data_IF_705706621239
#
_entry.id   IF_705706621239
#
_cell.length_a   1.000
_cell.length_b   1.000
_cell.length_c   1.000
_cell.angle_alpha   90.00
_cell.angle_beta   90.00
_cell.angle_gamma   90.00
#
_symmetry.space_group_name_H-M   'P 1'
#
loop_
_entity.id
_entity.type
_entity.pdbx_description
1 polymer ?
#
# COMPACT_ATOMS: atom_id res chain seq x y z
N UNK A 1 6.39 9.22 24.76
CA UNK A 1 5.48 8.99 23.01
C UNK A 1 6.02 9.55 22.04
N UNK A 2 6.81 8.56 21.45
CA UNK A 2 7.28 9.20 20.01
C UNK A 2 6.25 9.55 19.34
N UNK A 3 6.29 10.93 18.35
CA UNK A 3 5.29 11.24 17.61
C UNK A 3 5.87 10.14 15.98
N UNK A 4 4.51 10.22 15.38
CA UNK A 4 4.62 8.68 14.54
C UNK A 4 4.53 10.01 13.24
N UNK A 5 6.11 9.67 12.36
CA UNK A 5 6.27 10.39 11.32
C UNK A 5 5.79 10.02 9.81
N UNK A 6 5.31 9.32 9.94
CA UNK A 6 4.01 9.21 8.71
C UNK A 6 2.82 10.01 9.18
N UNK A 7 2.21 10.19 8.00
CA UNK A 7 0.88 11.32 8.07
C UNK A 7 -0.09 10.51 7.36
N UNK A 8 -0.19 9.86 6.64
CA UNK A 8 -1.05 9.60 5.43
C UNK A 8 -1.73 8.53 5.94
N UNK A 9 -2.99 8.63 6.61
CA UNK A 9 -4.08 7.85 6.98
C UNK A 9 -5.13 7.58 6.08
N UNK A 10 -5.29 8.27 4.85
CA UNK A 10 -6.19 7.92 3.93
C UNK A 10 -5.68 7.61 2.57
N UNK A 11 -6.49 6.27 1.96
CA UNK A 11 -6.05 6.35 0.55
C UNK A 11 -6.02 7.14 -0.31
N UNK A 12 -5.57 7.89 -1.43
CA UNK A 12 -5.22 8.78 -2.55
C UNK A 12 -6.52 8.55 -3.11
N UNK A 13 -6.79 9.47 -3.74
CA UNK A 13 -8.18 9.90 -4.37
C UNK A 13 -7.88 8.45 -6.38
N UNK A 14 -7.04 8.92 -6.35
CA UNK A 14 -6.41 7.76 -7.50
C UNK A 14 -5.71 6.60 -7.08
N UNK A 15 -5.89 5.94 -5.78
CA UNK A 15 -5.52 5.23 -5.58
C UNK A 15 -5.08 4.00 -5.84
N UNK A 16 -4.59 2.93 -6.66
CA UNK A 16 -4.53 1.83 -6.71
C UNK A 16 -5.33 0.91 -6.28
N UNK A 17 -5.61 0.50 -4.97
CA UNK A 17 -5.94 -0.10 -3.77
C UNK A 17 -7.50 0.06 -3.90
N UNK A 18 -7.84 1.40 -4.60
CA UNK A 18 -9.91 0.99 -4.26
C UNK A 18 -10.22 0.65 -5.18
N UNK A 19 -10.99 0.19 -5.01
CA UNK A 19 -11.71 -0.86 -5.96
C UNK A 19 -12.83 -0.18 -6.91
N UNK A 20 -13.23 1.34 -6.86
CA UNK A 20 -13.39 2.45 -7.96
C UNK A 20 -12.42 3.19 -8.93
N UNK A 21 -11.07 2.57 -8.75
CA UNK A 21 -10.09 3.52 -9.31
C UNK A 21 -9.25 2.32 -10.63
N UNK A 22 -9.07 2.93 -11.46
CA UNK A 22 -8.43 2.14 -12.67
C UNK A 22 -6.72 2.76 -13.12
N UNK A 23 -6.71 1.63 -13.88
CA UNK A 23 -5.21 2.71 -14.31
C UNK A 23 -5.27 3.91 -14.92
N UNK A 24 -6.33 4.58 -15.84
CA UNK A 24 -6.70 5.59 -16.69
C UNK A 24 -7.01 6.64 -15.27
N UNK A 25 -7.00 6.34 -14.21
CA UNK A 25 -7.53 7.39 -12.84
C UNK A 25 -5.77 7.51 -12.56
N UNK A 26 -4.86 6.62 -12.82
CA UNK A 26 -3.90 6.99 -12.32
C UNK A 26 -2.48 7.40 -12.97
N UNK A 27 -2.07 9.10 -12.58
CA UNK A 27 -1.16 9.81 -13.37
C UNK A 27 0.13 8.98 -13.56
N UNK A 28 0.56 8.69 -15.08
CA UNK A 28 1.69 8.37 -15.20
C UNK A 28 1.77 6.41 -14.80
N UNK A 29 0.74 5.84 -15.15
CA UNK A 29 0.08 4.82 -14.59
C UNK A 29 1.67 3.62 -15.54
N UNK A 30 2.26 2.91 -15.17
CA UNK A 30 3.18 2.18 -15.95
C UNK A 30 2.79 0.44 -14.90
N UNK A 31 2.09 -0.16 -15.90
CA UNK A 31 1.93 -1.49 -15.90
C UNK A 31 3.33 -2.52 -15.55
N UNK A 32 4.41 -2.38 -15.93
CA UNK A 32 5.83 -2.83 -15.56
C UNK A 32 5.94 -2.52 -14.01
N UNK A 33 5.85 -1.05 -13.64
CA UNK A 33 6.32 -1.18 -12.00
C UNK A 33 4.87 -1.57 -11.28
N UNK A 34 3.60 -1.88 -11.38
CA UNK A 34 2.80 -2.30 -10.95
C UNK A 34 2.81 -3.82 -10.81
N UNK A 35 3.47 -4.37 -11.69
CA UNK A 35 3.82 -5.70 -11.55
C UNK A 35 5.03 -6.15 -11.02
N UNK A 36 5.64 -5.13 -10.60
CA UNK A 36 7.10 -5.25 -9.56
C UNK A 36 6.74 -5.11 -8.34
N UNK A 37 5.87 -4.12 -8.02
CA UNK A 37 5.23 -3.73 -6.30
C UNK A 37 4.36 -5.23 -5.88
N UNK A 38 4.05 -6.08 -6.69
CA UNK A 38 4.11 -7.60 -5.80
C UNK A 38 4.84 -8.30 -5.08
N UNK A 39 6.27 -7.75 -5.21
CA UNK A 39 7.01 -8.51 -4.48
C UNK A 39 7.25 -7.51 -3.25
N UNK A 40 6.68 -6.74 -2.96
CA UNK A 40 5.74 -5.91 -1.58
C UNK A 40 5.16 -6.37 -0.72
N UNK A 41 4.18 -7.56 -1.46
CA UNK A 41 2.75 -7.72 -0.94
C UNK A 41 2.45 -8.88 -0.64
N UNK A 42 1.39 -9.44 0.62
CA UNK A 42 1.73 -11.19 0.56
C UNK A 42 1.76 -12.07 -0.16
N UNK A 43 1.69 -13.23 -0.29
CA UNK A 43 1.68 -14.27 -1.67
C UNK A 43 0.21 -14.70 -1.09
N UNK A 44 -0.10 -15.77 -2.15
CA UNK A 44 -1.40 -16.14 -1.98
C UNK A 44 -2.13 -16.80 -0.98
N UNK A 45 -1.26 -17.73 -0.10
CA UNK A 45 -1.54 -18.23 1.54
C UNK A 45 -1.40 -16.97 2.52
N UNK A 46 -1.22 -15.76 2.01
CA UNK A 46 -1.55 -14.60 2.71
C UNK A 46 0.03 -14.11 3.23
N UNK A 47 1.07 -15.35 3.38
CA UNK A 47 2.42 -14.28 4.16
C UNK A 47 2.98 -13.03 3.65
N UNK A 48 3.04 -12.50 4.18
CA UNK A 48 4.53 -11.55 3.98
C UNK A 48 5.28 -11.29 3.42
N UNK A 49 6.47 -10.46 2.56
CA UNK A 49 7.27 -10.38 1.68
C UNK A 49 8.28 -10.83 2.76
N UNK A 50 9.70 -11.08 1.62
CA UNK A 50 10.77 -11.72 2.81
C UNK A 50 11.16 -10.01 3.45
N UNK A 51 12.13 -9.98 4.76
CA UNK A 51 12.30 -9.01 5.32
C UNK A 51 13.09 -8.02 4.66
N UNK A 52 14.03 -8.34 3.37
CA UNK A 52 14.40 -7.68 2.64
C UNK A 52 13.90 -6.68 2.02
N UNK A 53 12.43 -6.81 1.46
CA UNK A 53 11.24 -6.22 0.31
C UNK A 53 11.62 -4.52 1.07
N UNK A 54 10.90 -3.99 0.17
CA UNK A 54 11.15 -2.18 0.40
C UNK A 54 9.60 -2.64 0.47
N UNK A 55 9.02 -1.99 1.65
CA UNK A 55 7.35 -1.28 2.09
C UNK A 55 6.64 -0.70 0.28
N UNK A 56 5.66 -0.93 0.22
CA UNK A 56 4.65 -0.73 -0.92
C UNK A 56 5.24 0.84 -1.20
N UNK A 57 5.46 1.06 -1.97
CA UNK A 57 5.56 2.72 -2.73
C UNK A 57 4.30 3.28 -3.00
N UNK A 58 3.86 4.49 -2.41
CA UNK A 58 2.75 5.62 -2.80
C UNK A 58 3.14 5.69 -4.13
N UNK A 59 1.90 5.82 -5.23
CA UNK A 59 1.96 6.19 -6.72
C UNK A 59 2.03 7.82 -6.56
N UNK A 60 2.10 8.48 -5.38
CA UNK A 60 2.66 10.04 -5.31
C UNK A 60 3.46 10.19 -4.86
N UNK A 61 4.21 9.35 -4.41
CA UNK A 61 5.67 9.90 -3.81
C UNK A 61 6.31 10.17 -5.32
N UNK A 62 7.72 10.67 -4.68
CA UNK A 62 8.72 11.28 -5.70
C UNK A 62 9.72 10.02 -5.72
N UNK A 63 10.66 9.62 -6.86
CA UNK A 63 11.59 8.87 -6.89
C UNK A 63 12.41 9.44 -5.71
N UNK A 64 13.13 8.11 -5.17
CA UNK A 64 14.05 8.44 -4.14
C UNK A 64 13.70 8.95 -2.83
N UNK A 65 12.17 9.48 -2.50
CA UNK A 65 11.53 9.92 -1.74
C UNK A 65 10.21 9.37 -1.42
N UNK A 66 10.46 7.90 -1.77
CA UNK A 66 9.09 6.71 -1.48
C UNK A 66 8.21 7.26 -0.25
N UNK A 67 7.15 6.72 0.24
CA UNK A 67 6.28 6.75 1.53
C UNK A 67 5.57 6.15 1.11
N UNK A 68 5.29 4.73 2.35
CA UNK A 68 4.70 4.01 2.28
C UNK A 68 2.93 4.30 1.86
N UNK A 69 2.60 3.56 1.29
CA UNK A 69 1.01 3.58 0.29
C UNK A 69 0.08 3.32 1.62
N UNK A 70 -0.90 4.29 1.71
CA UNK A 70 -1.70 4.33 2.63
C UNK A 70 -3.17 3.33 2.46
N UNK A 71 -3.21 3.28 1.53
CA UNK A 71 -4.19 2.15 0.80
C UNK A 71 -3.42 1.08 0.98
N UNK A 72 -2.61 0.58 0.69
CA UNK A 72 -1.66 -0.80 1.25
C UNK A 72 -1.60 -0.73 2.65
N UNK A 73 -1.36 -0.11 3.12
CA UNK A 73 -1.02 -0.41 4.87
C UNK A 73 -2.27 -0.51 5.51
N UNK A 74 -3.36 -0.24 4.92
CA UNK A 74 -4.89 -0.08 5.83
C UNK A 74 -5.61 -1.62 5.10
N UNK A 75 -4.85 -2.31 3.90
CA UNK A 75 -5.31 -3.34 3.28
C UNK A 75 -4.32 -4.60 3.68
N UNK A 76 -3.41 -4.60 3.96
CA UNK A 76 -2.27 -5.92 4.22
C UNK A 76 -1.03 -5.46 4.51
N UNK A 77 -1.20 -4.37 5.11
CA UNK A 77 -0.01 -3.56 5.75
C UNK A 77 0.79 -4.14 6.65
N UNK A 78 0.13 -4.98 7.70
CA UNK A 78 -0.01 -5.34 9.01
C UNK A 78 0.92 -6.96 8.75
N UNK A 79 1.30 -7.13 7.74
CA UNK A 79 1.26 -8.57 6.76
C UNK A 79 2.86 -8.31 6.66
N UNK A 80 3.53 -7.38 6.16
CA UNK A 80 4.96 -6.77 6.22
C UNK A 80 5.48 -6.61 7.36
N UNK A 81 6.73 -7.44 7.12
CA UNK A 81 7.62 -7.41 8.38
C UNK A 81 8.48 -6.00 8.97
N UNK A 82 8.72 -5.49 7.58
CA UNK A 82 9.32 -3.75 8.00
C UNK A 82 7.99 -2.94 8.65
N UNK A 83 6.45 -3.42 8.12
CA UNK A 83 5.55 -2.50 8.77
C UNK A 83 5.68 -2.69 9.99
N UNK A 84 5.21 -4.03 10.83
CA UNK A 84 5.05 -4.15 12.32
C UNK A 84 6.61 -3.47 12.76
N UNK A 85 7.47 -3.51 12.80
CA UNK A 85 8.49 -2.71 12.97
C UNK A 85 8.51 -1.40 12.95
N UNK A 86 8.24 -0.60 12.06
CA UNK A 86 8.37 0.59 12.19
C UNK A 86 6.82 0.95 12.99
N UNK A 87 6.11 0.48 13.60
CA UNK A 87 4.56 0.54 14.37
C UNK A 87 5.29 0.21 15.45
N UNK A 88 6.53 -0.72 16.01
CA UNK A 88 6.93 -0.77 17.31
C UNK A 88 8.13 -0.09 17.61
N UNK A 89 8.18 0.73 16.62
CA UNK A 89 9.83 2.09 16.39
C UNK A 89 8.71 3.20 16.90
N UNK A 90 7.41 3.19 16.49
CA UNK A 90 6.39 4.80 17.00
C UNK A 90 6.74 5.41 15.33
N UNK A 91 7.27 4.95 14.32
CA UNK A 91 7.51 5.55 13.07
C UNK A 91 6.47 5.65 12.40
N UNK A 92 5.68 4.52 12.27
CA UNK A 92 4.19 4.10 11.76
C UNK A 92 3.11 4.16 12.91
N UNK A 93 2.08 4.89 12.86
CA UNK A 93 1.11 5.17 14.04
C UNK A 93 0.26 3.95 13.67
N UNK A 94 -0.07 2.65 14.48
CA UNK A 94 -1.01 1.56 14.78
C UNK A 94 -2.25 1.93 13.29
N UNK A 95 -2.98 3.26 13.80
CA UNK A 95 -3.89 3.66 13.41
C UNK A 95 -3.91 3.64 11.95
N UNK A 96 -2.50 3.40 11.17
CA UNK A 96 -2.31 3.66 9.30
C UNK A 96 -2.68 2.54 9.15
N UNK A 97 -3.19 1.24 10.05
CA UNK A 97 -3.64 -0.09 9.91
C UNK A 97 -5.10 0.02 9.30
N UNK A 98 -5.85 0.79 10.43
CA UNK A 98 -7.08 0.50 10.22
C UNK A 98 -7.37 0.98 9.04
N UNK A 99 -8.64 0.30 8.74
CA UNK A 99 -9.60 0.81 7.83
C UNK A 99 -10.67 1.48 8.14
N UNK A 100 -10.71 2.77 7.68
CA UNK A 100 -11.54 3.70 8.51
C UNK A 100 -13.12 3.42 7.48
N UNK A 101 -13.92 3.28 8.90
CA UNK A 101 -15.81 3.01 8.24
C UNK A 101 -16.22 3.92 7.33
N UNK A 102 -15.84 4.87 7.12
CA UNK A 102 -16.00 5.81 5.81
C UNK A 102 -14.80 6.06 4.26
N UNK A 103 -13.93 5.51 5.03
CA UNK A 103 -13.05 4.72 3.71
C UNK A 103 -13.42 4.53 2.42
N UNK A 104 -12.58 4.87 1.33
CA UNK A 104 -13.51 3.75 0.49
C UNK A 104 -13.01 2.65 0.05
N UNK A 105 -13.67 1.79 -0.36
CA UNK A 105 -13.32 0.55 -0.37
C UNK A 105 -12.11 -0.32 -0.86
N UNK A 106 -11.40 -0.88 -0.59
CA UNK A 106 -10.11 -1.66 -0.96
C UNK A 106 -10.39 -2.91 -1.17
N UNK A 107 -9.62 -2.94 -2.19
CA UNK A 107 -9.25 -4.87 -2.68
C UNK A 107 -8.55 -5.43 -1.49
N UNK A 108 -8.61 -6.57 -0.89
CA UNK A 108 -8.49 -7.96 0.23
C UNK A 108 -6.96 -7.74 -0.25
N UNK A 109 -6.06 -8.12 -1.29
CA UNK A 109 -4.86 -8.56 -2.02
C UNK A 109 -4.68 -8.13 -2.90
N UNK A 110 -3.32 -7.64 -3.29
CA UNK A 110 -2.26 -7.14 -4.55
C UNK A 110 -2.90 -7.72 -5.86
N UNK A 111 -2.88 -8.97 -5.93
CA UNK A 111 -3.38 -9.86 -7.03
C UNK A 111 -4.91 -9.43 -7.64
N UNK A 112 -5.70 -9.10 -6.83
CA UNK A 112 -7.05 -8.34 -7.10
C UNK A 112 -6.81 -7.03 -7.62
N UNK A 113 -5.67 -6.05 -7.05
CA UNK A 113 -5.52 -4.91 -7.90
C UNK A 113 -4.46 -5.06 -9.08
N UNK A 114 -3.66 -6.11 -9.04
CA UNK A 114 -3.21 -7.00 -10.57
C UNK A 114 -3.91 -6.89 -11.74
N UNK A 115 -5.17 -7.75 -11.17
CA UNK A 115 -5.90 -8.05 -12.47
C UNK A 115 -6.90 -7.06 -12.90
N UNK A 116 -7.05 -6.20 -11.94
CA UNK A 116 -7.96 -4.89 -11.97
C UNK A 116 -7.25 -4.15 -13.46
N UNK A 117 -6.01 -4.10 -12.85
CA UNK A 117 -5.13 -2.39 -13.62
C UNK A 117 -4.51 -3.28 -14.78
N UNK A 118 -4.60 -4.61 -15.38
CA UNK A 118 -4.16 -5.21 -16.40
C UNK A 118 -5.87 -4.91 -17.60
N UNK A 119 -6.98 -5.15 -16.61
CA UNK A 119 -8.32 -5.31 -17.72
C UNK A 119 -8.87 -4.19 -17.72
N UNK A 120 -7.70 -2.89 -18.02
CA UNK A 120 -7.95 -1.26 -18.37
C UNK A 120 -6.72 -1.09 -19.44
#
# INVERSE_FOLDING_TARGET
MTQSTYKHTKPCESCPWRIDKGAADIPGFSLPLAERLAATCPDERGFGPDYGAPMFACHHSKENGEIPCAGWLAAVGERHPNVRIAVMEGRINPRALDRAPDAPQLHENYREVLAKLRGQ
#
